data_IF_642861758689
#
_entry.id   IF_642861758689
#
_cell.length_a   1.000
_cell.length_b   1.000
_cell.length_c   1.000
_cell.angle_alpha   90.00
_cell.angle_beta   90.00
_cell.angle_gamma   90.00
#
_symmetry.space_group_name_H-M   'P 1'
#
loop_
_entity.id
_entity.type
_entity.pdbx_description
1 polymer ?
#
# COMPACT_ATOMS: atom_id res chain seq x y z
N UNK A 1 -7.98 11.85 7.65
CA UNK A 1 -8.27 11.65 5.90
C UNK A 1 -6.91 11.97 5.60
N UNK A 2 -6.84 11.42 4.03
CA UNK A 2 -5.55 11.82 3.67
C UNK A 2 -4.75 13.02 3.79
N UNK A 3 -5.59 13.73 3.08
CA UNK A 3 -5.55 15.09 3.37
C UNK A 3 -5.04 16.05 4.82
N UNK A 4 -5.48 15.40 5.83
CA UNK A 4 -4.90 14.99 7.64
C UNK A 4 -3.83 14.98 7.42
N UNK A 5 -3.22 13.98 7.23
CA UNK A 5 -1.86 13.87 6.88
C UNK A 5 -0.19 14.77 6.53
N UNK A 6 -0.89 15.70 5.24
CA UNK A 6 -0.14 16.55 5.12
C UNK A 6 -0.16 17.51 5.80
N UNK A 7 -1.78 18.18 6.40
CA UNK A 7 -1.63 19.22 6.85
C UNK A 7 -1.49 19.13 8.33
N UNK A 8 -0.77 18.12 9.26
CA UNK A 8 -0.49 17.71 10.49
C UNK A 8 0.88 18.22 10.39
N UNK A 9 2.01 18.23 9.08
CA UNK A 9 3.39 18.10 8.80
C UNK A 9 3.88 19.80 8.90
N UNK A 10 4.96 19.99 9.51
CA UNK A 10 5.09 21.56 9.36
C UNK A 10 5.60 21.89 7.96
N UNK A 11 5.84 23.33 7.89
CA UNK A 11 6.47 24.29 6.81
C UNK A 11 7.33 23.19 6.13
N UNK A 12 8.38 23.48 6.86
CA UNK A 12 9.52 22.26 5.84
C UNK A 12 8.95 21.07 5.36
N UNK A 13 8.75 20.14 6.16
CA UNK A 13 8.25 18.83 6.08
C UNK A 13 6.91 18.61 4.72
N UNK A 14 5.82 19.68 4.39
CA UNK A 14 5.33 19.95 3.49
C UNK A 14 6.03 20.03 2.20
N UNK A 15 6.75 20.60 1.97
CA UNK A 15 7.49 20.64 1.02
C UNK A 15 8.11 19.26 1.10
N UNK A 16 8.54 18.25 1.89
CA UNK A 16 9.21 17.34 1.15
C UNK A 16 8.33 16.28 0.83
N UNK A 17 6.73 16.20 1.69
CA UNK A 17 5.57 16.01 1.59
C UNK A 17 5.63 15.72 -0.11
N UNK A 18 5.26 17.07 -0.31
CA UNK A 18 5.20 17.62 -1.80
C UNK A 18 5.81 17.36 -2.98
N UNK A 19 7.57 17.22 -3.11
CA UNK A 19 7.87 16.72 -3.89
C UNK A 19 7.72 15.16 -3.84
N UNK A 20 8.08 14.26 -2.92
CA UNK A 20 8.07 13.16 -2.99
C UNK A 20 6.21 12.36 -3.60
N UNK A 21 5.31 13.62 -3.25
CA UNK A 21 4.30 12.86 -3.66
C UNK A 21 3.96 12.92 -5.48
N UNK A 22 4.18 14.45 -6.11
CA UNK A 22 4.85 14.50 -7.44
C UNK A 22 5.27 13.92 -8.31
N UNK A 23 6.49 13.33 -7.34
CA UNK A 23 7.45 12.43 -8.24
C UNK A 23 6.88 10.95 -8.16
N UNK A 24 5.80 10.80 -7.58
CA UNK A 24 5.66 9.32 -6.88
C UNK A 24 4.14 8.44 -7.85
N UNK A 25 3.80 10.06 -8.08
CA UNK A 25 1.85 9.97 -8.40
C UNK A 25 1.98 8.96 -9.53
N UNK A 26 2.75 9.42 -10.82
CA UNK A 26 2.67 8.78 -12.59
C UNK A 26 3.21 7.64 -12.19
N UNK A 27 4.35 7.45 -11.70
CA UNK A 27 4.69 5.67 -11.48
C UNK A 27 3.96 4.70 -10.80
N UNK A 28 3.44 5.32 -9.92
CA UNK A 28 2.66 4.68 -9.07
C UNK A 28 1.12 4.30 -10.08
N UNK A 29 0.83 5.30 -10.32
CA UNK A 29 -0.21 4.90 -11.65
C UNK A 29 0.02 4.42 -12.70
N UNK A 30 0.46 4.15 -13.21
CA UNK A 30 1.16 3.20 -14.12
C UNK A 30 1.13 1.69 -14.02
N UNK A 31 1.75 1.46 -12.64
CA UNK A 31 1.53 0.10 -12.54
C UNK A 31 -0.18 -0.13 -11.56
N UNK A 32 -0.21 0.45 -11.79
CA UNK A 32 -1.86 0.47 -11.18
C UNK A 32 -2.92 0.02 -12.29
N UNK A 33 -2.47 0.85 -13.49
CA UNK A 33 -3.30 0.95 -14.73
C UNK A 33 -3.24 -0.58 -15.18
N UNK A 34 -2.10 -1.01 -14.88
CA UNK A 34 -1.37 -2.23 -15.81
C UNK A 34 -2.39 -3.37 -15.10
N UNK A 35 -2.25 -3.38 -13.44
CA UNK A 35 -2.53 -4.07 -12.59
C UNK A 35 -3.88 -4.27 -13.12
N UNK A 36 -4.62 -3.44 -12.72
CA UNK A 36 -6.48 -2.91 -13.23
C UNK A 36 -6.62 -3.70 -14.44
N UNK A 37 -5.97 -3.28 -15.63
CA UNK A 37 -6.62 -3.77 -17.12
C UNK A 37 -6.18 -6.17 -17.37
N UNK A 38 -5.31 -5.93 -16.59
CA UNK A 38 -4.83 -7.42 -16.40
C UNK A 38 -6.15 -8.22 -15.28
N UNK A 39 -6.49 -7.70 -14.53
CA UNK A 39 -7.44 -7.75 -13.81
C UNK A 39 -9.14 -8.19 -14.51
N UNK A 40 -9.06 -6.58 -15.29
CA UNK A 40 -10.59 -6.38 -16.22
C UNK A 40 -10.42 -7.50 -17.05
N UNK A 41 -9.38 -7.68 -18.06
CA UNK A 41 -9.55 -8.59 -18.96
C UNK A 41 -9.00 -10.10 -18.65
N UNK A 42 -9.27 -10.22 -17.78
CA UNK A 42 -9.37 -11.36 -16.90
C UNK A 42 -7.65 -12.48 -16.81
N UNK A 43 -6.80 -11.79 -17.36
CA UNK A 43 -5.46 -12.11 -17.58
C UNK A 43 -4.98 -12.75 -15.92
N UNK A 44 -5.23 -11.66 -15.11
CA UNK A 44 -4.22 -11.98 -13.72
C UNK A 44 -5.60 -12.84 -12.91
N UNK A 45 -6.89 -13.52 -13.00
CA UNK A 45 -7.58 -15.05 -12.76
C UNK A 45 -6.84 -15.59 -13.65
N UNK A 46 -6.58 -15.54 -14.83
CA UNK A 46 -6.07 -17.08 -15.35
C UNK A 46 -4.59 -17.59 -14.41
N UNK A 47 -4.20 -16.36 -14.51
CA UNK A 47 -2.31 -16.36 -13.68
C UNK A 47 -2.99 -17.10 -12.35
N UNK A 48 -3.64 -16.65 -11.81
CA UNK A 48 -3.78 -16.84 -10.34
C UNK A 48 -4.19 -18.76 -10.25
N UNK A 49 -5.50 -19.18 -11.34
CA UNK A 49 -5.58 -20.38 -11.30
C UNK A 49 -4.26 -21.07 -11.68
N UNK A 50 -3.83 -20.79 -12.71
CA UNK A 50 -2.34 -21.08 -13.17
C UNK A 50 -1.33 -21.49 -12.23
N UNK A 51 -1.12 -20.78 -11.26
CA UNK A 51 -0.10 -21.00 -9.84
C UNK A 51 -0.66 -21.58 -8.82
N UNK A 52 -2.18 -21.99 -8.36
CA UNK A 52 -2.70 -22.72 -7.89
C UNK A 52 -2.41 -24.27 -8.68
N UNK A 53 -2.25 -24.43 -9.61
CA UNK A 53 -2.22 -25.94 -10.24
C UNK A 53 -0.58 -26.07 -10.22
N UNK A 54 0.19 -24.75 -10.22
CA UNK A 54 1.84 -25.30 -9.77
C UNK A 54 1.84 -25.05 -8.34
N UNK A 55 1.37 -24.82 -7.87
CA UNK A 55 1.62 -24.80 -6.53
C UNK A 55 1.59 -26.45 -6.25
N UNK A 56 0.39 -27.22 -6.50
CA UNK A 56 -0.42 -28.22 -5.77
C UNK A 56 0.34 -29.29 -6.72
N UNK A 57 1.47 -28.63 -7.45
CA UNK A 57 1.74 -29.93 -8.45
C UNK A 57 1.32 -30.82 -9.82
N UNK A 58 -0.03 -30.14 -10.15
CA UNK A 58 -1.07 -30.36 -10.45
C UNK A 58 -0.29 -29.72 -12.26
N UNK A 59 0.73 -29.98 -12.42
CA UNK A 59 1.02 -29.41 -13.83
C UNK A 59 1.86 -30.61 -14.38
N UNK A 60 2.69 -30.37 -15.86
CA UNK A 60 2.98 -31.71 -16.43
C UNK A 60 4.57 -32.39 -15.88
N UNK A 61 5.08 -31.12 -15.33
CA UNK A 61 6.21 -31.93 -14.37
C UNK A 61 6.27 -32.65 -13.04
N UNK A 62 5.16 -32.84 -12.63
CA UNK A 62 4.50 -33.45 -11.59
C UNK A 62 4.95 -32.29 -10.06
N UNK A 63 6.06 -31.64 -10.46
CA UNK A 63 6.58 -30.79 -9.08
C UNK A 63 5.60 -29.68 -8.78
N UNK A 64 5.53 -29.90 -7.16
CA UNK A 64 4.81 -28.10 -6.34
C UNK A 64 6.20 -27.58 -6.14
N UNK A 65 5.65 -26.35 -6.72
CA UNK A 65 6.37 -24.65 -6.20
C UNK A 65 5.26 -24.29 -5.52
N UNK A 66 5.27 -24.23 -3.95
CA UNK A 66 4.47 -23.49 -2.87
C UNK A 66 5.24 -22.00 -2.93
N UNK A 67 4.55 -21.14 -1.91
CA UNK A 67 5.06 -19.75 -1.88
C UNK A 67 6.29 -19.66 -0.67
N UNK A 68 7.02 -19.03 -1.12
CA UNK A 68 8.03 -19.17 -0.06
C UNK A 68 8.05 -17.96 0.95
N UNK A 69 8.79 -18.06 2.00
CA UNK A 69 8.91 -16.87 3.17
C UNK A 69 8.91 -15.78 2.65
N UNK A 70 8.22 -14.41 2.84
CA UNK A 70 8.85 -12.89 2.33
C UNK A 70 9.35 -12.29 3.22
N UNK A 71 9.32 -12.37 5.09
CA UNK A 71 10.29 -11.78 5.63
C UNK A 71 11.45 -12.09 6.06
N UNK A 72 11.80 -12.91 5.09
CA UNK A 72 13.36 -13.50 5.66
C UNK A 72 14.50 -12.47 5.25
N UNK A 73 13.89 -11.23 4.47
CA UNK A 73 15.28 -10.36 3.66
C UNK A 73 15.49 -9.11 4.95
N UNK A 74 16.73 -8.10 4.81
CA UNK A 74 16.97 -7.48 5.58
C UNK A 74 16.29 -6.78 6.10
N UNK A 75 15.11 -6.01 4.99
CA UNK A 75 14.73 -5.10 5.98
C UNK A 75 13.67 -5.77 7.28
N UNK A 76 13.05 -6.95 6.80
CA UNK A 76 12.41 -7.62 7.77
C UNK A 76 12.90 -7.80 8.98
N UNK A 77 14.26 -8.33 9.37
CA UNK A 77 15.14 -8.99 9.95
C UNK A 77 14.94 -7.79 10.80
N UNK A 78 15.60 -6.11 10.37
CA UNK A 78 15.68 -4.78 11.28
C UNK A 78 14.52 -5.11 11.78
N UNK A 79 13.39 -5.36 10.72
CA UNK A 79 11.84 -4.85 11.48
C UNK A 79 11.28 -5.13 13.20
N UNK A 80 11.78 -7.42 13.16
CA UNK A 80 11.79 -8.06 14.09
C UNK A 80 12.46 -6.99 15.43
N UNK A 81 14.09 -6.40 14.91
CA UNK A 81 14.37 -5.94 16.35
C UNK A 81 13.79 -4.95 17.04
N UNK A 82 13.86 -3.79 15.67
CA UNK A 82 12.70 -2.90 16.11
C UNK A 82 11.32 -2.95 17.32
N UNK A 83 10.65 -3.55 16.29
CA UNK A 83 9.04 -4.37 17.13
C UNK A 83 9.74 -5.05 18.96
N UNK A 84 11.07 -5.26 18.82
CA UNK A 84 11.09 -6.07 20.15
C UNK A 84 11.76 -4.93 21.35
N UNK A 85 12.17 -3.85 20.49
CA UNK A 85 12.78 -2.90 21.45
C UNK A 85 11.73 -2.00 21.68
N UNK A 86 10.77 -2.08 20.60
CA UNK A 86 9.71 -0.71 20.60
C UNK A 86 8.28 -1.35 21.32
N UNK A 87 8.42 -2.22 22.43
CA UNK A 87 7.30 -2.73 23.17
C UNK A 87 6.35 -3.00 22.20
N UNK A 88 4.58 -2.86 23.53
CA UNK A 88 3.70 -3.28 22.66
C UNK A 88 3.32 -2.63 21.14
N UNK A 89 1.94 -3.07 20.20
CA UNK A 89 1.77 -2.42 18.94
C UNK A 89 1.36 -1.32 19.40
N UNK A 90 0.87 -0.75 20.60
CA UNK A 90 0.11 0.36 20.65
C UNK A 90 1.19 1.57 21.27
N UNK A 91 2.37 0.91 21.99
CA UNK A 91 3.16 1.96 22.38
C UNK A 91 4.03 2.47 21.29
N UNK A 92 4.25 1.41 20.22
CA UNK A 92 4.65 1.60 19.24
C UNK A 92 4.04 2.75 18.09
N UNK A 93 2.63 2.53 18.10
CA UNK A 93 1.65 3.10 17.10
C UNK A 93 1.83 4.94 17.85
N UNK A 94 1.57 4.97 19.06
CA UNK A 94 1.81 6.35 19.51
C UNK A 94 3.09 6.93 19.73
N UNK A 95 4.55 6.37 19.31
CA UNK A 95 5.94 6.57 19.04
C UNK A 95 6.15 6.63 18.26
N UNK A 96 5.57 6.36 16.71
CA UNK A 96 6.21 5.96 15.54
C UNK A 96 5.96 7.49 14.83
N UNK A 97 7.07 8.41 14.48
CA UNK A 97 7.28 9.58 13.85
C UNK A 97 6.64 9.22 12.15
N UNK A 98 5.89 10.31 12.07
CA UNK A 98 5.19 10.58 10.44
C UNK A 98 6.42 11.03 9.62
N UNK A 99 7.03 10.43 8.64
CA UNK A 99 8.04 10.57 7.92
C UNK A 99 7.74 11.19 6.66
N UNK A 100 7.87 12.56 6.15
CA UNK A 100 7.07 13.36 5.27
C UNK A 100 7.31 12.88 4.12
N UNK A 101 8.82 12.48 3.30
CA UNK A 101 8.87 11.91 2.36
C UNK A 101 7.97 10.38 2.07
N UNK A 102 8.19 9.42 2.97
CA UNK A 102 7.46 8.01 3.23
C UNK A 102 5.83 8.58 3.33
N UNK A 103 5.20 9.48 3.83
CA UNK A 103 3.62 10.21 3.64
C UNK A 103 3.28 11.06 1.99
N UNK A 104 4.41 10.58 1.47
CA UNK A 104 4.17 11.49 0.37
C UNK A 104 3.83 10.38 -0.53
N UNK A 105 4.84 9.18 -0.38
CA UNK A 105 5.24 8.10 -1.57
C UNK A 105 3.86 7.55 -1.44
N UNK A 106 3.57 7.25 0.03
CA UNK A 106 2.36 6.67 0.13
C UNK A 106 1.14 6.84 0.36
N UNK A 107 0.61 8.23 0.06
CA UNK A 107 -0.68 9.14 -0.11
C UNK A 107 -0.21 9.19 -1.42
N UNK A 108 0.81 9.52 -2.23
CA UNK A 108 0.91 9.57 -4.12
C UNK A 108 0.32 8.03 -4.52
N UNK A 109 1.05 7.08 -3.79
CA UNK A 109 -0.06 5.39 -4.49
C UNK A 109 -1.24 5.18 -3.86
N UNK A 110 -2.01 5.87 -2.94
CA UNK A 110 -3.59 5.85 -2.44
C UNK A 110 -4.08 6.50 -3.09
N UNK A 111 -3.33 8.07 -3.81
CA UNK A 111 -4.53 8.46 -4.68
C UNK A 111 -4.63 8.40 -6.23
N UNK A 112 -3.25 7.72 -6.15
CA UNK A 112 -3.43 7.03 -8.24
C UNK A 112 -4.47 5.73 -8.12
N UNK A 113 -4.27 5.20 -7.14
CA UNK A 113 -5.11 4.05 -6.93
C UNK A 113 -6.66 4.24 -6.97
N UNK A 114 -7.33 5.56 -6.13
CA UNK A 114 -8.51 5.85 -5.68
C UNK A 114 -8.95 6.63 -7.37
N UNK A 115 -7.79 7.46 -8.09
CA UNK A 115 -8.14 7.74 -8.87
C UNK A 115 -8.71 7.08 -10.38
N UNK A 116 -8.08 5.80 -10.09
CA UNK A 116 -8.01 4.51 -11.06
C UNK A 116 -9.37 4.10 -11.36
N UNK A 117 -9.84 3.77 -9.51
CA UNK A 117 -11.25 2.90 -9.68
C UNK A 117 -12.03 4.12 -9.71
N UNK A 118 -12.32 5.21 -9.54
CA UNK A 118 -13.15 6.53 -10.45
C UNK A 118 -13.20 6.18 -11.12
N UNK A 119 -12.01 6.59 -11.84
CA UNK A 119 -11.61 6.63 -13.94
C UNK A 119 -12.53 5.08 -14.45
N UNK A 120 -12.64 4.42 -13.90
CA UNK A 120 -12.97 3.17 -14.51
C UNK A 120 -14.41 2.85 -14.22
N UNK A 121 -15.08 4.01 -13.12
CA UNK A 121 -16.78 4.01 -12.64
C UNK A 121 -16.91 3.01 -11.58
N UNK A 122 -16.24 3.21 -10.35
CA UNK A 122 -16.55 2.34 -9.12
C UNK A 122 -16.98 3.05 -8.53
N UNK A 123 -18.02 3.20 -7.68
CA UNK A 123 -18.76 3.89 -6.57
C UNK A 123 -17.73 4.01 -5.65
N UNK A 124 -18.52 5.08 -5.22
CA UNK A 124 -16.92 6.06 -4.28
C UNK A 124 -16.87 5.19 -2.96
N UNK A 125 -17.64 4.41 -2.52
CA UNK A 125 -18.32 3.78 -1.07
C UNK A 125 -17.23 2.54 -1.32
N UNK A 126 -17.01 1.90 -2.43
CA UNK A 126 -16.00 0.99 -2.98
C UNK A 126 -14.81 1.60 -2.96
N UNK A 127 -14.48 2.55 -3.70
CA UNK A 127 -13.04 3.29 -4.09
C UNK A 127 -12.57 3.75 -2.28
N UNK A 128 -13.50 4.05 -1.44
CA UNK A 128 -12.95 4.32 -0.36
C UNK A 128 -13.01 3.50 0.84
N UNK A 129 -13.43 1.95 0.67
CA UNK A 129 -13.37 1.17 1.50
C UNK A 129 -11.64 0.23 0.54
N UNK A 130 -11.66 0.13 -0.23
CA UNK A 130 -10.83 -0.72 -1.25
C UNK A 130 -9.51 0.27 -0.77
N UNK A 131 -9.70 1.37 -1.39
CA UNK A 131 -8.26 2.05 -1.21
C UNK A 131 -7.63 2.77 0.12
N UNK A 132 -8.42 2.95 1.12
CA UNK A 132 -8.45 3.61 2.05
C UNK A 132 -8.43 2.55 3.65
N UNK A 133 -10.11 2.44 3.47
CA UNK A 133 -10.62 2.00 5.05
C UNK A 133 -9.99 0.48 5.47
N UNK A 134 -10.19 -0.46 4.45
CA UNK A 134 -9.21 -1.50 4.71
C UNK A 134 -7.70 -1.49 5.06
N UNK A 135 -7.11 -1.18 4.39
CA UNK A 135 -5.91 -0.61 4.39
C UNK A 135 -5.89 -0.28 5.70
N UNK A 136 -6.05 1.09 6.35
CA UNK A 136 -6.05 1.75 7.66
C UNK A 136 -6.37 1.11 8.76
N UNK A 137 -7.83 0.52 8.39
CA UNK A 137 -8.39 -0.40 9.79
C UNK A 137 -8.31 -1.46 10.02
N UNK A 138 -7.84 -2.57 8.63
CA UNK A 138 -7.64 -3.61 8.60
C UNK A 138 -6.05 -4.42 8.40
N UNK A 139 -5.71 -3.79 7.60
CA UNK A 139 -4.58 -4.49 7.19
C UNK A 139 -3.10 -4.17 7.64
N UNK A 140 -2.67 -3.15 7.75
CA UNK A 140 -1.86 -1.99 8.55
C UNK A 140 -1.59 -2.15 9.71
N UNK A 141 -2.95 -2.63 10.38
CA UNK A 141 -2.51 -2.92 12.16
C UNK A 141 -1.51 -4.27 11.66
N UNK A 142 -1.92 -5.18 10.79
CA UNK A 142 -1.21 -6.40 11.06
C UNK A 142 0.35 -6.10 10.45
N UNK A 143 0.41 -5.35 10.12
CA UNK A 143 2.27 -5.05 9.20
C UNK A 143 2.60 -4.56 10.44
N UNK A 144 2.11 -3.39 11.04
CA UNK A 144 2.44 -2.79 12.53
C UNK A 144 2.92 -3.83 13.88
N UNK A 145 1.70 -5.01 13.77
CA UNK A 145 1.65 -5.69 14.69
C UNK A 145 2.97 -6.76 14.80
N UNK A 146 3.61 -7.19 13.44
CA UNK A 146 4.33 -8.51 13.00
C UNK A 146 4.92 -8.58 11.80
N UNK A 147 5.18 -7.12 11.34
CA UNK A 147 5.79 -7.51 9.64
C UNK A 147 4.87 -7.80 8.36
N UNK A 148 5.09 -7.53 7.45
CA UNK A 148 4.57 -7.70 6.47
C UNK A 148 4.48 -9.07 6.13
N UNK A 149 4.64 -9.96 6.52
CA UNK A 149 4.54 -11.45 6.25
C UNK A 149 2.89 -11.91 7.34
N UNK A 150 2.86 -11.42 8.08
CA UNK A 150 2.15 -11.47 9.10
C UNK A 150 0.39 -10.78 8.59
N UNK A 151 0.43 -9.52 7.93
CA UNK A 151 -0.41 -9.08 7.01
C UNK A 151 -0.75 -9.57 5.37
N UNK A 152 0.51 -10.11 4.94
CA UNK A 152 -0.05 -10.96 3.42
C UNK A 152 -0.33 -12.62 3.65
N UNK A 153 0.42 -12.80 4.65
CA UNK A 153 -0.07 -14.64 5.04
C UNK A 153 -1.08 -15.00 5.36
N UNK A 154 -1.92 -13.60 6.05
CA UNK A 154 -2.97 -14.00 6.72
C UNK A 154 -4.21 -13.73 5.35
N UNK A 155 -3.94 -13.27 4.16
CA UNK A 155 -4.98 -12.52 3.25
C UNK A 155 -4.92 -14.23 2.37
N UNK A 156 -6.03 -13.63 1.76
CA UNK A 156 -6.50 -15.33 0.51
C UNK A 156 -4.99 -15.48 -0.15
N UNK A 157 -5.22 -16.83 -0.76
CA UNK A 157 -4.25 -17.14 -2.01
C UNK A 157 -4.24 -16.32 -3.02
N UNK A 158 -4.93 -15.95 -3.05
CA UNK A 158 -5.06 -14.62 -4.20
C UNK A 158 -4.58 -13.65 -3.95
N UNK A 159 -4.70 -12.87 -2.83
CA UNK A 159 -4.45 -11.91 -2.35
C UNK A 159 -2.42 -11.88 -2.05
N UNK A 160 -2.08 -13.50 -1.46
CA UNK A 160 -0.71 -13.43 -1.25
C UNK A 160 -0.16 -14.01 -2.86
N UNK A 161 -0.73 -14.17 -3.31
CA UNK A 161 0.19 -14.36 -5.20
C UNK A 161 0.36 -12.70 -5.57
N UNK A 162 -1.02 -12.19 -5.70
CA UNK A 162 -0.77 -10.70 -6.29
C UNK A 162 0.11 -10.02 -5.50
N UNK A 163 0.29 -10.11 -4.22
CA UNK A 163 0.90 -9.39 -3.38
C UNK A 163 2.57 -9.65 -3.75
N UNK A 164 3.01 -10.85 -4.44
CA UNK A 164 4.26 -11.29 -4.46
C UNK A 164 4.89 -10.60 -6.20
N UNK A 165 3.82 -10.66 -6.91
CA UNK A 165 3.76 -10.75 -8.09
C UNK A 165 4.01 -9.22 -8.76
N UNK A 166 2.95 -8.58 -7.79
CA UNK A 166 2.86 -6.69 -8.18
C UNK A 166 4.16 -5.92 -6.86
N UNK A 167 4.31 -6.78 -5.90
CA UNK A 167 4.99 -5.50 -4.92
C UNK A 167 6.66 -5.44 -5.53
N UNK A 168 7.44 -6.29 -6.29
CA UNK A 168 8.63 -5.77 -7.28
C UNK A 168 8.55 -4.78 -8.29
N UNK A 169 7.14 -4.73 -8.89
CA UNK A 169 7.23 -3.66 -9.69
C UNK A 169 6.92 -2.41 -9.22
N UNK A 170 6.07 -1.95 -8.13
CA UNK A 170 5.89 -0.92 -7.65
C UNK A 170 7.64 -0.40 -7.19
N UNK A 171 8.86 -1.29 -6.27
CA UNK A 171 9.49 -1.00 -5.77
C UNK A 171 10.56 -0.76 -6.87
N UNK A 172 10.49 -1.58 -8.10
CA UNK A 172 11.32 -0.62 -9.37
C UNK A 172 10.77 0.47 -9.91
N UNK A 173 9.41 0.89 -10.01
CA UNK A 173 9.12 2.23 -10.59
C UNK A 173 9.67 3.19 -9.78
N UNK A 174 9.66 2.91 -8.47
CA UNK A 174 9.11 4.27 -7.30
C UNK A 174 11.11 4.44 -7.49
N UNK A 175 12.14 3.45 -7.44
CA UNK A 175 13.30 3.37 -7.80
C UNK A 175 14.29 4.17 -8.95
N UNK A 176 13.52 3.20 -10.00
CA UNK A 176 13.45 3.94 -11.08
C UNK A 176 13.09 5.33 -11.49
N UNK A 177 11.70 5.67 -11.53
CA UNK A 177 11.82 7.00 -11.50
C UNK A 177 11.12 7.82 -11.06
N UNK A 178 10.67 7.64 -9.80
CA UNK A 178 10.04 8.48 -8.80
C UNK A 178 11.56 8.99 -7.90
N UNK A 179 12.05 8.07 -7.20
CA UNK A 179 13.39 8.80 -6.38
C UNK A 179 14.77 8.78 -7.40
N UNK A 180 14.68 8.91 -8.67
CA UNK A 180 15.81 9.34 -9.77
C UNK A 180 15.35 11.36 -9.87
N UNK A 181 13.81 11.15 -10.08
CA UNK A 181 13.57 12.37 -10.09
C UNK A 181 13.71 13.48 -9.06
N UNK A 182 13.69 12.73 -7.97
CA UNK A 182 14.41 13.49 -6.63
C UNK A 182 15.30 14.03 -6.77
N UNK A 183 16.40 12.72 -7.32
CA UNK A 183 17.43 12.98 -6.65
C UNK A 183 18.57 13.70 -7.44
N UNK A 184 17.65 14.07 -8.67
CA UNK A 184 18.29 14.87 -9.99
C UNK A 184 17.88 16.17 -10.04
N UNK A 185 16.95 16.47 -8.82
CA UNK A 185 16.21 18.14 -9.24
C UNK A 185 15.06 17.54 -10.31
N UNK A 186 14.54 17.05 -10.77
CA UNK A 186 13.69 17.42 -12.20
C UNK A 186 12.86 18.14 -11.68
N UNK A 187 12.35 18.65 -12.70
CA UNK A 187 10.89 19.52 -12.58
C UNK A 187 9.63 18.38 -12.69
N UNK A 188 9.00 18.90 -11.57
CA UNK A 188 8.18 17.95 -10.92
C UNK A 188 6.85 18.84 -11.51
N UNK A 189 5.66 17.97 -11.87
CA UNK A 189 4.09 18.34 -12.21
C UNK A 189 3.25 18.35 -10.62
N UNK A 190 3.38 19.80 -10.39
CA UNK A 190 2.71 20.56 -9.47
C UNK A 190 1.26 20.73 -9.51
N UNK A 191 0.56 20.67 -10.44
CA UNK A 191 -0.66 20.46 -10.91
C UNK A 191 -1.49 19.32 -10.18
N UNK A 192 -0.42 18.22 -10.41
CA UNK A 192 -0.95 17.04 -9.33
C UNK A 192 -1.06 17.27 -8.20
N UNK A 193 -0.25 18.16 -7.04
CA UNK A 193 -0.50 18.20 -5.84
C UNK A 193 -1.98 19.71 -5.61
N UNK A 194 -2.23 19.96 -6.73
CA UNK A 194 -3.68 21.12 -6.58
C UNK A 194 -4.45 20.33 -6.74
N UNK A 195 -4.30 19.26 -7.43
CA UNK A 195 -5.67 17.72 -7.68
C UNK A 195 -5.72 17.46 -6.64
N UNK A 196 -4.57 16.87 -5.58
CA UNK A 196 -4.69 16.15 -4.49
C UNK A 196 -5.22 17.08 -3.80
N UNK A 197 -5.16 18.26 -3.48
CA UNK A 197 -5.36 19.04 -2.25
C UNK A 197 -7.06 19.39 -2.14
N UNK A 198 -7.61 19.60 -3.54
CA UNK A 198 -9.17 20.06 -3.90
C UNK A 198 -10.09 18.23 -4.58
N UNK A 199 -9.03 17.30 -3.88
CA UNK A 199 -9.86 16.21 -4.45
C UNK A 199 -11.48 16.01 -3.65
N UNK A 200 -12.44 15.53 -4.05
CA UNK A 200 -13.41 15.67 -3.97
C UNK A 200 -13.63 13.96 -2.73
N UNK A 201 -12.91 12.89 -3.06
CA UNK A 201 -12.75 12.14 -2.23
C UNK A 201 -12.40 12.31 -1.01
N UNK A 202 -11.62 13.50 -0.11
CA UNK A 202 -11.60 13.63 1.28
C UNK A 202 -12.80 13.63 1.81
N UNK A 203 -13.54 14.09 1.27
CA UNK A 203 -15.17 14.43 2.02
C UNK A 203 -15.70 13.16 2.30
N UNK A 204 -15.47 12.16 0.88
CA UNK A 204 -16.06 10.87 1.29
C UNK A 204 -15.90 10.15 2.08
N UNK A 205 -14.74 10.14 2.47
CA UNK A 205 -13.60 9.29 3.19
C UNK A 205 -14.39 9.71 4.91
N UNK A 206 -14.60 11.09 4.86
CA UNK A 206 -15.06 11.67 5.43
C UNK A 206 -16.31 10.96 6.11
N UNK A 207 -17.18 11.23 5.37
CA UNK A 207 -18.61 10.38 5.28
C UNK A 207 -18.37 8.90 5.58
N UNK A 208 -17.78 8.33 4.59
CA UNK A 208 -17.13 6.54 4.95
C UNK A 208 -17.12 6.38 6.75
N UNK A 209 -16.26 7.29 6.97
CA UNK A 209 -15.52 7.32 8.07
C UNK A 209 -16.50 7.29 9.35
N UNK A 210 -17.85 7.90 8.84
CA UNK A 210 -18.60 8.07 10.21
C UNK A 210 -19.67 6.85 10.45
N UNK A 211 -19.78 5.65 9.12
CA UNK A 211 -20.06 4.05 9.47
C UNK A 211 -18.76 3.32 9.70
N UNK A 212 -18.09 3.55 10.57
CA UNK A 212 -16.75 2.76 10.74
C UNK A 212 -17.21 2.35 11.96
N UNK A 213 -17.16 0.78 12.79
CA UNK A 213 -17.24 0.35 14.04
C UNK A 213 -16.38 1.55 14.96
N UNK A 214 -16.67 1.28 16.07
CA UNK A 214 -16.57 2.30 17.34
C UNK A 214 -14.91 1.83 17.78
N UNK A 215 -14.76 0.93 17.36
CA UNK A 215 -13.50 -0.06 17.86
C UNK A 215 -12.61 -0.83 17.28
N UNK A 216 -11.41 0.12 17.16
CA UNK A 216 -10.20 -0.70 16.45
C UNK A 216 -10.20 -1.64 16.72
N UNK A 217 -9.47 -2.91 15.57
CA UNK A 217 -9.00 -3.69 15.59
C UNK A 217 -7.96 -3.61 16.70
N UNK A 218 -7.95 -5.02 17.49
CA UNK A 218 -7.11 -5.84 18.31
C UNK A 218 -6.83 -6.82 18.18
N UNK A 219 -5.10 -6.98 18.09
CA UNK A 219 -4.46 -7.89 17.73
C UNK A 219 -3.68 -8.87 19.21
N UNK A 220 -4.06 -9.89 19.22
CA UNK A 220 -3.45 -10.76 19.99
C UNK A 220 -2.18 -10.78 20.33
N UNK A 221 -1.19 -10.49 21.25
CA UNK A 221 0.12 -10.74 21.42
C UNK A 221 0.72 -12.18 20.52
N UNK A 222 2.12 -11.84 20.14
CA UNK A 222 2.80 -13.03 19.41
C UNK A 222 2.77 -14.03 20.80
N UNK A 223 2.13 -15.02 20.16
CA UNK A 223 2.05 -16.57 21.40
C UNK A 223 3.31 -16.56 21.80
N UNK A 224 3.03 -16.36 23.16
CA UNK A 224 5.21 -17.28 23.33
C UNK A 224 5.28 -18.33 23.63
#
# INVERSE_FOLDING_TARGET
GILAVYEKLSSSEKEVFKAAYCASYMPARDIIEECYDTVSCGNEIRDVINAVKRHEGKTVSGLAWPMGELDGTRTWQVGKKVRAAGGTAEQRKNNTPVHPFTAGVYCATMMAQIDCLVDNGHVLSEVVNESVIESVDSLNPYMHARGVSYMVDNCSVTARLGSRKWAPRFDYILTEQAYTAIDTGAKLDEALFDKFLNNPIHECITECGKMRPSVDISLPPENQ
#
